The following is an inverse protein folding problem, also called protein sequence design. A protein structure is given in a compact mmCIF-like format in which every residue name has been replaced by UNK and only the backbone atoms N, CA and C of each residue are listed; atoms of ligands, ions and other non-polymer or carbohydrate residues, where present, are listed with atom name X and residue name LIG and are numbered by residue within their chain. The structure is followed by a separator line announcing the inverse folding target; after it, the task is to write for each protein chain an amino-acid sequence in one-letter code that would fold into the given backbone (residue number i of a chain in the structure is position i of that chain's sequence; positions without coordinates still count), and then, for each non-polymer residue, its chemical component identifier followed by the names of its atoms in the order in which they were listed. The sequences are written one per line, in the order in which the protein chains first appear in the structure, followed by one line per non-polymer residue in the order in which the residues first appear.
data_IF_000445507009
#
_entry.id   IF_000445507009
#
_cell.length_a   1.000
_cell.length_b   1.000
_cell.length_c   1.000
_cell.angle_alpha   90.00
_cell.angle_beta   90.00
_cell.angle_gamma   90.00
#
_symmetry.space_group_name_H-M   'P 1'
#
loop_
_entity.id
_entity.type
_entity.pdbx_description
1 polymer ?
#
# COMPACT_ATOMS: atom_id res chain seq x y z
N UNK A 1 60.38 48.77 9.22
CA UNK A 1 59.26 47.37 9.92
C UNK A 1 58.27 47.79 9.31
N UNK A 2 57.46 46.77 8.23
CA UNK A 2 56.28 46.74 7.55
C UNK A 2 55.52 45.42 8.34
N UNK A 3 54.32 45.99 8.38
CA UNK A 3 53.14 45.64 9.47
C UNK A 3 52.77 45.04 8.15
N UNK A 4 52.56 43.68 7.78
CA UNK A 4 51.37 43.50 6.67
C UNK A 4 50.09 42.83 7.37
N UNK A 5 48.90 43.18 7.00
CA UNK A 5 47.77 43.21 7.35
C UNK A 5 47.28 41.95 6.82
N UNK A 6 47.31 40.94 7.05
CA UNK A 6 46.35 39.52 6.56
C UNK A 6 44.98 39.65 7.20
N UNK A 7 44.31 40.01 5.66
CA UNK A 7 42.86 40.39 5.56
C UNK A 7 42.17 38.79 5.50
N UNK A 8 41.58 38.47 6.19
CA UNK A 8 40.78 37.04 6.79
C UNK A 8 39.96 37.19 5.72
N UNK A 9 39.32 36.31 4.25
CA UNK A 9 38.32 36.18 3.90
C UNK A 9 37.25 35.29 4.87
N UNK A 10 36.42 35.66 5.25
CA UNK A 10 35.22 35.10 6.05
C UNK A 10 34.14 34.74 4.97
N UNK A 11 34.14 33.55 4.43
CA UNK A 11 33.47 32.71 3.46
C UNK A 11 32.27 32.57 4.28
N UNK A 12 31.17 33.86 4.28
CA UNK A 12 29.92 33.46 4.45
C UNK A 12 29.44 31.61 3.79
N UNK A 13 29.26 31.43 4.44
CA UNK A 13 28.55 30.11 4.08
C UNK A 13 27.09 30.09 3.57
N UNK A 14 26.60 30.23 2.81
CA UNK A 14 25.53 30.32 2.12
C UNK A 14 24.99 29.37 2.64
N UNK A 15 23.56 29.79 3.43
CA UNK A 15 22.42 28.21 3.83
C UNK A 15 21.93 27.62 2.70
N UNK A 16 22.51 26.35 2.71
CA UNK A 16 21.58 25.42 1.81
C UNK A 16 19.91 25.74 1.63
N UNK A 17 19.28 26.36 1.13
CA UNK A 17 18.63 25.37 0.87
C UNK A 17 17.49 24.81 0.88
N UNK A 18 16.52 24.19 2.36
CA UNK A 18 15.97 23.57 2.46
C UNK A 18 15.51 22.03 1.24
N UNK A 19 16.15 21.34 0.93
CA UNK A 19 15.71 20.25 -0.12
C UNK A 19 14.21 20.48 -0.74
N UNK A 20 13.30 21.00 -1.38
CA UNK A 20 12.36 21.08 -1.61
C UNK A 20 11.51 19.46 -1.86
N UNK A 21 11.05 18.86 -0.96
CA UNK A 21 10.13 17.82 -1.09
C UNK A 21 9.88 17.68 -2.30
N UNK A 22 9.69 16.48 -3.14
CA UNK A 22 9.38 16.03 -4.52
C UNK A 22 9.09 15.22 -4.64
N UNK A 23 7.76 14.88 -4.69
CA UNK A 23 7.44 13.35 -5.13
C UNK A 23 7.90 13.23 -6.64
N UNK A 24 8.14 11.67 -7.08
CA UNK A 24 9.02 11.31 -8.48
C UNK A 24 7.78 10.53 -8.61
N UNK A 25 7.16 10.83 -9.28
CA UNK A 25 5.63 9.69 -10.27
C UNK A 25 6.03 8.75 -10.62
N UNK A 26 7.28 8.99 -11.66
CA UNK A 26 7.73 7.45 -11.82
C UNK A 26 7.93 6.20 -10.96
N UNK A 27 8.45 6.76 -9.63
CA UNK A 27 9.23 5.85 -8.94
C UNK A 27 7.57 5.67 -8.06
N UNK A 28 6.85 6.39 -7.74
CA UNK A 28 5.52 5.95 -7.19
C UNK A 28 4.72 4.69 -7.79
N UNK A 29 5.13 4.79 -9.07
CA UNK A 29 4.21 3.87 -10.01
C UNK A 29 4.93 2.36 -10.19
N UNK A 30 6.24 2.46 -10.14
CA UNK A 30 7.26 1.43 -10.16
C UNK A 30 7.47 0.39 -8.97
N UNK A 31 7.25 1.39 -8.06
CA UNK A 31 7.53 0.74 -6.63
C UNK A 31 6.23 0.01 -6.48
N UNK A 32 4.84 0.75 -6.35
CA UNK A 32 3.06 0.48 -6.37
C UNK A 32 2.71 -0.90 -7.04
N UNK A 33 3.32 -0.59 -8.47
CA UNK A 33 3.06 -1.82 -9.39
C UNK A 33 3.90 -2.84 -8.71
N UNK A 34 5.05 -2.84 -8.16
CA UNK A 34 6.03 -3.98 -8.05
C UNK A 34 5.42 -4.91 -6.46
N UNK A 35 5.05 -3.37 -5.65
CA UNK A 35 4.31 -3.81 -4.29
C UNK A 35 3.34 -4.58 -4.80
N UNK A 36 1.99 -4.33 -5.64
CA UNK A 36 0.88 -4.89 -6.51
C UNK A 36 1.18 -6.34 -6.72
N UNK A 37 2.07 -6.40 -7.48
CA UNK A 37 2.47 -7.91 -8.07
C UNK A 37 2.81 -8.99 -6.82
N UNK A 38 3.69 -8.40 -5.77
CA UNK A 38 4.29 -9.43 -4.45
C UNK A 38 3.39 -9.48 -4.10
N UNK A 39 2.31 -8.44 -3.35
CA UNK A 39 0.49 -8.41 -2.62
C UNK A 39 -0.02 -9.82 -3.33
N UNK A 40 -0.25 -9.72 -5.01
CA UNK A 40 -0.57 -10.71 -5.36
C UNK A 40 -0.26 -11.80 -5.09
N UNK A 41 0.96 -12.31 -5.61
CA UNK A 41 1.98 -13.64 -5.61
C UNK A 41 1.32 -13.96 -4.44
N UNK A 42 1.76 -13.17 -3.00
CA UNK A 42 1.37 -13.79 -1.55
C UNK A 42 0.03 -14.33 -1.70
N UNK A 43 -0.58 -13.33 -2.09
CA UNK A 43 -2.42 -13.74 -1.93
C UNK A 43 -2.60 -15.12 -2.84
N UNK A 44 -2.16 -15.49 -3.42
CA UNK A 44 -2.33 -16.76 -4.90
C UNK A 44 -2.03 -17.67 -3.81
N UNK A 45 -0.58 -17.42 -3.50
CA UNK A 45 0.19 -19.04 -2.72
C UNK A 45 -0.24 -18.93 -1.22
N UNK A 46 -1.29 -18.18 -0.27
CA UNK A 46 -1.83 -18.76 0.62
C UNK A 46 -3.09 -19.31 0.07
N UNK A 47 -3.76 -19.15 -0.72
CA UNK A 47 -4.82 -19.80 -1.30
C UNK A 47 -4.65 -21.10 -2.01
N UNK A 48 -3.56 -21.13 -2.67
CA UNK A 48 -2.54 -22.70 -3.50
C UNK A 48 -2.62 -23.42 -1.56
N UNK A 49 -1.77 -22.35 -0.97
CA UNK A 49 -1.56 -23.99 0.27
C UNK A 49 -3.04 -24.03 1.45
N UNK A 50 -3.97 -23.35 0.91
CA UNK A 50 -5.53 -23.69 1.73
C UNK A 50 -5.11 -22.66 3.20
N UNK A 51 -4.41 -21.65 3.05
CA UNK A 51 -4.49 -20.98 4.19
C UNK A 51 -5.91 -20.20 3.95
N UNK A 52 -5.89 -19.54 3.12
CA UNK A 52 -7.12 -18.26 2.53
C UNK A 52 -8.17 -19.41 1.76
N UNK A 53 -9.39 -19.33 2.32
CA UNK A 53 -10.41 -19.96 1.45
C UNK A 53 -11.32 -19.10 0.59
N UNK A 54 -10.82 -17.51 0.69
CA UNK A 54 -11.41 -16.77 -0.76
C UNK A 54 -10.12 -15.59 -1.20
N UNK A 55 -10.50 -16.00 -2.15
CA UNK A 55 -9.97 -14.60 -3.09
C UNK A 55 -10.63 -13.75 -3.02
N UNK A 56 -9.81 -12.48 -1.89
CA UNK A 56 -10.59 -11.33 -1.84
C UNK A 56 -10.63 -10.36 -3.13
N UNK A 57 -9.50 -9.73 -3.65
CA UNK A 57 -9.74 -9.52 -4.67
C UNK A 57 -11.28 -10.05 -5.67
N UNK A 58 -10.97 -11.39 -6.15
CA UNK A 58 -12.19 -11.81 -6.78
C UNK A 58 -13.38 -11.57 -6.00
N UNK A 59 -13.78 -11.62 -4.90
CA UNK A 59 -14.58 -12.07 -3.58
C UNK A 59 -15.73 -10.39 -3.94
N UNK A 60 -14.55 -9.25 -3.66
CA UNK A 60 -14.91 -7.54 -3.82
C UNK A 60 -15.58 -7.80 -5.34
N UNK A 61 -14.79 -8.27 -6.48
CA UNK A 61 -15.32 -7.91 -7.83
C UNK A 61 -16.93 -8.33 -7.76
N UNK A 62 -17.54 -9.60 -7.42
CA UNK A 62 -18.55 -10.54 -7.60
C UNK A 62 -19.31 -9.50 -6.90
N UNK A 63 -19.07 -8.63 -5.95
CA UNK A 63 -20.10 -7.58 -4.92
C UNK A 63 -20.71 -7.21 -6.20
N UNK A 64 -20.15 -6.43 -7.69
CA UNK A 64 -20.83 -5.67 -8.63
C UNK A 64 -20.96 -6.23 -9.85
N UNK A 65 -20.42 -7.89 -10.20
CA UNK A 65 -20.01 -8.45 -11.28
C UNK A 65 -20.25 -9.57 -11.57
N UNK A 66 -21.26 -10.66 -12.31
CA UNK A 66 -21.89 -11.24 -12.21
C UNK A 66 -21.02 -12.20 -13.00
N UNK A 67 -20.45 -11.67 -14.44
CA UNK A 67 -19.78 -12.31 -15.46
C UNK A 67 -19.04 -13.20 -15.12
N UNK A 68 -18.75 -14.41 -14.85
CA UNK A 68 -17.04 -15.24 -14.17
C UNK A 68 -15.94 -14.99 -15.26
N UNK A 69 -15.77 -14.46 -16.15
CA UNK A 69 -15.00 -14.33 -17.55
C UNK A 69 -14.81 -12.66 -16.36
N UNK A 70 -15.91 -11.82 -16.37
CA UNK A 70 -15.10 -10.30 -16.36
C UNK A 70 -15.03 -10.04 -14.62
N UNK A 71 -15.17 -10.83 -13.72
CA UNK A 71 -15.09 -11.01 -12.60
C UNK A 71 -13.79 -11.23 -11.76
N UNK A 72 -12.81 -11.92 -12.77
CA UNK A 72 -11.09 -11.91 -12.56
C UNK A 72 -10.50 -10.96 -13.44
N UNK A 73 -10.53 -10.35 -14.22
CA UNK A 73 -10.34 -8.57 -14.91
C UNK A 73 -10.76 -7.68 -14.39
N UNK A 74 -11.78 -7.60 -13.63
CA UNK A 74 -12.60 -6.54 -12.77
C UNK A 74 -11.64 -6.70 -11.40
N UNK A 75 -11.39 -7.51 -11.30
CA UNK A 75 -10.95 -7.74 -9.59
C UNK A 75 -9.16 -7.49 -9.51
N UNK A 76 -8.95 -8.25 -10.76
CA UNK A 76 -7.26 -7.93 -11.01
C UNK A 76 -7.19 -6.40 -11.04
N UNK A 77 -8.14 -5.54 -11.94
CA UNK A 77 -7.96 -4.34 -12.02
C UNK A 77 -8.33 -3.30 -11.07
N UNK A 78 -9.18 -3.53 -9.63
CA UNK A 78 -9.49 -3.03 -8.93
C UNK A 78 -8.00 -3.12 -8.03
N UNK A 79 -7.75 -4.24 -8.02
CA UNK A 79 -6.75 -4.69 -7.13
C UNK A 79 -5.34 -3.83 -7.46
N UNK A 80 -5.26 -3.75 -8.98
CA UNK A 80 -3.85 -3.16 -9.31
C UNK A 80 -4.56 -1.60 -8.75
N UNK A 81 -5.45 -0.92 -9.46
CA UNK A 81 -5.86 0.70 -9.29
C UNK A 81 -5.43 0.81 -7.66
N UNK A 82 -5.91 0.54 -6.67
CA UNK A 82 -5.77 0.41 -5.30
C UNK A 82 -4.73 0.16 -4.83
N UNK A 83 -3.50 -0.78 -5.18
CA UNK A 83 -2.41 -0.80 -4.94
C UNK A 83 -1.52 0.52 -5.22
N UNK A 84 -1.93 1.03 -6.36
CA UNK A 84 -1.03 2.08 -6.55
C UNK A 84 -1.86 3.50 -6.59
N UNK A 85 -2.74 3.18 -5.86
CA UNK A 85 -3.52 4.42 -4.84
C UNK A 85 -2.63 4.78 -3.67
N UNK A 86 -3.12 3.55 -2.77
CA UNK A 86 -2.13 3.23 -1.48
C UNK A 86 -0.49 3.86 -1.67
N UNK A 87 -0.06 3.31 -2.99
CA UNK A 87 1.67 3.64 -3.35
C UNK A 87 1.67 5.08 -3.04
N UNK A 88 0.68 6.18 -3.72
CA UNK A 88 0.77 7.39 -3.44
C UNK A 88 0.42 8.08 -2.20
N UNK A 89 -0.47 7.30 -1.32
CA UNK A 89 -0.41 7.62 -0.05
C UNK A 89 0.62 7.78 0.60
N UNK A 90 1.19 6.84 0.65
CA UNK A 90 3.10 6.10 0.82
C UNK A 90 3.71 7.00 0.73
N UNK A 91 3.71 7.36 -0.54
CA UNK A 91 4.64 8.56 -1.04
C UNK A 91 4.43 9.84 -0.17
N UNK A 92 3.06 10.04 0.36
CA UNK A 92 2.80 11.60 1.11
C UNK A 92 3.30 11.24 2.67
N UNK A 93 3.19 10.29 3.46
CA UNK A 93 3.37 9.75 4.55
C UNK A 93 4.88 9.35 4.56
N UNK A 94 5.80 8.72 4.10
CA UNK A 94 6.66 8.31 4.17
C UNK A 94 7.93 8.99 4.39
N UNK A 95 7.79 10.83 3.92
CA UNK A 95 8.93 11.29 4.66
C UNK A 95 8.83 11.48 6.54
N UNK A 96 7.19 11.26 6.82
CA UNK A 96 7.02 12.00 8.19
C UNK A 96 7.43 10.63 9.15
N UNK A 97 7.99 9.73 8.81
CA UNK A 97 8.47 8.35 9.17
C UNK A 97 9.90 7.82 9.67
N UNK A 98 10.43 8.11 10.73
CA UNK A 98 11.74 8.11 10.73
C UNK A 98 12.60 6.80 10.79
N UNK A 99 11.64 6.00 10.79
CA UNK A 99 12.35 3.98 10.40
C UNK A 99 13.40 4.03 9.27
N UNK A 100 13.82 2.84 9.06
CA UNK A 100 14.51 2.20 8.35
C UNK A 100 13.05 2.01 6.93
N UNK A 101 13.39 2.09 5.34
CA UNK A 101 12.53 1.91 4.50
C UNK A 101 11.61 1.16 4.23
N UNK A 102 12.24 -0.36 5.28
CA UNK A 102 11.35 -1.71 5.09
C UNK A 102 10.57 -1.78 6.72
N UNK A 103 10.89 -0.85 7.57
CA UNK A 103 10.14 -0.24 8.99
C UNK A 103 8.98 0.28 8.81
N UNK A 104 9.05 1.61 8.00
CA UNK A 104 8.15 2.42 7.53
C UNK A 104 7.42 2.00 6.53
N UNK A 105 7.49 1.20 5.27
CA UNK A 105 6.83 0.15 4.35
C UNK A 105 5.59 -0.86 6.09
N UNK A 106 6.41 -1.93 6.91
CA UNK A 106 5.56 -2.93 7.62
C UNK A 106 5.02 -1.98 8.65
N UNK A 107 4.91 -0.89 8.92
CA UNK A 107 4.15 -0.20 9.30
C UNK A 107 3.03 0.43 8.94
N UNK A 108 3.13 0.96 7.50
CA UNK A 108 2.09 1.27 6.37
C UNK A 108 1.60 0.39 6.20
N UNK A 109 2.07 -1.22 5.70
CA UNK A 109 1.30 -2.32 5.98
C UNK A 109 0.10 -2.84 6.97
N UNK A 110 0.49 -2.81 7.85
CA UNK A 110 -0.05 -3.30 9.00
C UNK A 110 -1.22 -2.05 9.21
N UNK A 111 -1.31 -0.57 9.44
CA UNK A 111 -2.04 0.50 9.15
C UNK A 111 -3.04 0.24 7.74
N UNK A 112 -2.70 0.21 6.95
CA UNK A 112 -3.27 -0.31 5.78
C UNK A 112 -4.20 -1.38 5.55
N UNK A 113 -3.94 -2.62 6.39
CA UNK A 113 -4.92 -3.52 6.20
C UNK A 113 -5.71 -3.61 7.31
N UNK A 114 -5.25 -2.59 8.61
CA UNK A 114 -6.26 -2.69 9.49
C UNK A 114 -7.37 -1.73 8.74
N UNK A 115 -7.44 -0.53 8.09
CA UNK A 115 -8.13 0.19 7.58
C UNK A 115 -9.29 -0.32 6.57
N UNK A 116 -8.56 -1.43 5.53
CA UNK A 116 -9.17 -1.81 4.79
C UNK A 116 -10.22 -2.99 5.46
N UNK A 117 -9.28 -3.45 6.29
CA UNK A 117 -10.53 -5.24 6.98
C UNK A 117 -11.50 -4.00 8.04
N UNK A 118 -11.50 -2.76 8.99
CA UNK A 118 -12.42 -2.10 9.32
C UNK A 118 -13.34 -1.20 8.63
N UNK A 119 -12.91 -0.69 7.68
CA UNK A 119 -13.60 -0.06 6.63
C UNK A 119 -13.85 -0.37 5.61
N UNK A 120 -12.79 -0.61 4.66
CA UNK A 120 -12.93 -0.83 3.17
C UNK A 120 -14.10 -2.25 3.37
N UNK A 121 -13.38 -3.65 3.53
CA UNK A 121 -14.04 -4.41 3.46
C UNK A 121 -15.77 -4.09 4.30
N UNK A 122 -16.11 -3.75 5.33
CA UNK A 122 -17.17 -3.53 5.61
C UNK A 122 -18.30 -2.87 4.38
N UNK A 123 -17.69 -1.45 4.79
CA UNK A 123 -18.77 -0.53 3.69
C UNK A 123 -18.92 -1.24 2.17
N UNK A 124 -18.37 -1.82 1.53
CA UNK A 124 -18.04 -1.95 0.04
C UNK A 124 -18.92 -3.14 0.25
N UNK A 125 -19.15 -4.51 1.27
CA UNK A 125 -19.52 -5.79 1.28
C UNK A 125 -21.25 -5.12 1.80
N UNK A 126 -21.62 -3.69 2.45
CA UNK A 126 -22.49 -3.49 3.04
C UNK A 126 -23.51 -2.36 2.17
N UNK A 127 -22.57 -1.66 0.83
CA UNK A 127 -23.38 -1.03 -0.10
C UNK A 127 -23.38 -2.16 -1.14
N UNK A 128 -22.79 -2.98 -1.68
CA UNK A 128 -23.35 -4.56 -2.08
C UNK A 128 -24.47 -5.06 -1.70
N UNK A 129 -24.46 -4.95 -0.17
CA UNK A 129 -26.04 -5.81 0.03
C UNK A 129 -27.42 -5.19 -0.19
N UNK A 130 -27.16 -3.45 0.19
CA UNK A 130 -28.36 -2.43 -0.23
C UNK A 130 -28.54 -2.63 -1.58
N UNK A 131 -27.04 -3.05 -2.55
CA UNK A 131 -27.93 -2.94 -4.12
C UNK A 131 -28.33 -4.21 -4.54
N UNK A 132 -28.07 -5.22 -3.67
CA UNK A 132 -28.66 -6.84 -4.20
C UNK A 132 -30.06 -6.93 -3.58
N UNK A 133 -30.20 -6.62 -2.22
CA UNK A 133 -31.18 -6.43 -1.67
C UNK A 133 -30.74 -8.07 -0.88
N UNK A 134 -29.85 -8.50 -0.31
CA UNK A 134 -28.86 -9.49 -0.08
C UNK A 134 -28.05 -9.39 0.61
N UNK A 135 -28.22 -9.34 2.82
CA UNK A 135 -27.20 -9.32 3.37
C UNK A 135 -26.86 -10.85 3.89
N UNK A 136 -26.02 -11.72 2.47
CA UNK A 136 -25.23 -12.84 3.01
C UNK A 136 -24.27 -12.32 2.29
N UNK A 137 -24.06 -11.11 1.52
CA UNK A 137 -22.69 -10.54 0.81
C UNK A 137 -22.18 -9.61 1.77
N UNK A 138 -22.45 -9.68 2.74
CA UNK A 138 -21.55 -8.68 3.95
C UNK A 138 -21.05 -9.66 4.56
N UNK A 139 -19.45 -8.94 4.90
CA UNK A 139 -18.45 -9.33 4.96
C UNK A 139 -18.36 -9.94 6.61
N UNK A 140 -18.63 -8.86 7.61
CA UNK A 140 -18.13 -8.61 9.01
C UNK A 140 -17.52 -7.43 8.84
N UNK A 141 -16.85 -6.76 9.79
CA UNK A 141 -15.68 -6.14 10.10
C UNK A 141 -14.50 -7.56 10.34
N UNK A 142 -13.55 -6.85 10.00
CA UNK A 142 -12.59 -7.32 9.60
C UNK A 142 -12.62 -9.08 8.47
N UNK A 143 -13.59 -8.96 8.24
CA UNK A 143 -13.79 -10.00 7.04
C UNK A 143 -14.48 -11.18 8.25
N UNK A 144 -14.93 -10.77 9.46
CA UNK A 144 -15.07 -12.53 10.19
C UNK A 144 -16.52 -13.08 9.53
N UNK A 145 -17.43 -12.97 8.61
CA UNK A 145 -18.08 -13.52 8.52
C UNK A 145 -17.17 -14.80 6.96
N UNK A 146 -16.21 -14.08 6.67
CA UNK A 146 -15.09 -15.14 5.26
C UNK A 146 -14.19 -15.82 6.32
N UNK A 147 -14.39 -16.11 7.64
CA UNK A 147 -13.38 -16.86 8.77
C UNK A 147 -12.13 -16.06 8.79
N UNK A 148 -11.34 -16.40 9.71
CA UNK A 148 -10.23 -15.81 10.54
C UNK A 148 -9.36 -16.04 9.34
N UNK A 149 -8.68 -17.00 8.85
CA UNK A 149 -7.69 -17.42 7.56
C UNK A 149 -8.06 -16.14 6.39
N UNK A 150 -8.93 -15.74 6.46
CA UNK A 150 -8.94 -14.95 5.35
C UNK A 150 -8.51 -13.27 5.80
N UNK A 151 -9.01 -13.06 7.04
CA UNK A 151 -8.41 -11.93 7.45
C UNK A 151 -6.92 -11.94 8.40
N UNK A 152 -6.34 -13.20 7.99
CA UNK A 152 -5.25 -13.34 8.91
C UNK A 152 -4.11 -13.57 6.97
N UNK A 153 -4.51 -14.15 6.36
CA UNK A 153 -3.77 -13.93 4.66
C UNK A 153 -3.71 -12.68 4.22
N UNK A 154 -5.05 -11.90 4.70
CA UNK A 154 -5.00 -10.27 3.86
C UNK A 154 -4.32 -9.94 4.99
N UNK A 155 -3.53 -10.07 6.15
CA UNK A 155 -2.80 -9.16 6.91
C UNK A 155 -1.77 -9.63 6.58
N UNK A 156 -1.01 -10.87 6.08
CA UNK A 156 0.56 -11.35 5.72
C UNK A 156 0.56 -10.36 3.98
N UNK A 157 -0.23 -10.58 3.58
CA UNK A 157 -0.58 -10.18 2.41
C UNK A 157 -0.11 -8.74 2.08
N UNK A 158 -0.70 -7.94 3.34
CA UNK A 158 -0.42 -6.25 2.76
C UNK A 158 0.64 -6.08 3.91
N UNK A 159 1.34 -6.57 4.72
CA UNK A 159 2.73 -6.61 5.25
C UNK A 159 3.63 -6.84 4.39
N UNK A 160 3.48 -8.02 3.15
CA UNK A 160 4.58 -8.01 2.01
C UNK A 160 4.49 -7.26 1.09
N UNK A 161 3.33 -6.25 0.80
CA UNK A 161 2.88 -4.87 -0.01
C UNK A 161 3.93 -3.61 0.84
N UNK A 162 3.72 -3.61 1.99
CA UNK A 162 4.21 -2.52 2.81
C UNK A 162 5.82 -2.52 2.63
N UNK A 163 6.36 -3.82 3.37
CA UNK A 163 7.60 -3.95 2.64
C UNK A 163 8.24 -3.63 1.46
N UNK A 164 7.22 -4.16 0.49
CA UNK A 164 7.83 -4.21 -0.78
C UNK A 164 8.11 -2.85 -1.31
N UNK A 165 6.75 -2.45 -0.88
CA UNK A 165 6.45 -0.62 -1.34
C UNK A 165 8.11 -0.02 -0.78
N UNK A 166 8.22 0.09 0.84
CA UNK A 166 8.80 0.59 1.42
C UNK A 166 10.41 0.37 1.26
N UNK A 167 10.90 -0.80 1.03
CA UNK A 167 12.52 -1.55 0.19
C UNK A 167 12.66 -0.84 -1.22
N UNK A 168 11.48 -0.53 -2.08
CA UNK A 168 11.64 -0.07 -3.45
C UNK A 168 11.52 1.62 -3.54
N UNK A 169 10.88 1.98 -2.87
CA UNK A 169 10.23 3.63 -2.64
C UNK A 169 11.59 3.79 -1.85
N UNK A 170 12.16 3.53 -0.63
CA UNK A 170 12.49 4.23 0.03
C UNK A 170 14.32 4.27 -0.57
N UNK A 171 14.43 3.18 -0.89
CA UNK A 171 15.66 3.19 -1.64
C UNK A 171 16.34 3.85 -2.49
N UNK A 172 15.59 4.28 -3.09
CA UNK A 172 15.56 4.83 -4.94
C UNK A 172 15.51 6.37 -4.76
N UNK A 173 14.61 6.69 -3.51
CA UNK A 173 15.08 7.91 -3.12
C UNK A 173 15.93 8.60 -2.40
N UNK A 174 16.69 7.74 -1.37
CA UNK A 174 17.51 8.02 -0.67
C UNK A 174 18.98 7.81 -1.72
N UNK A 175 18.73 7.83 -3.28
CA UNK A 175 19.74 7.99 -3.93
C UNK A 175 19.77 8.85 -4.87
#
# INVERSE_FOLDING_TARGET
METTRSIGSTTRAVPCAPASFRIDPALVFSSGFLATLVITTVMLLLLWFGVAQVDLPIWVSRLFVSDPVKVQAVGLGIHLTMGLAFAWVFALVEPQLRFSPSQNGLIFGVVLWAMVQAIGVPTLSAVAALIRADDSVFAGWFASRLGVGAAMASLVAHLAYGVSLGVVYGRQRNR
#
